data_IF_788078208324
#
_entry.id   IF_788078208324
#
_cell.length_a   1.000
_cell.length_b   1.000
_cell.length_c   1.000
_cell.angle_alpha   90.00
_cell.angle_beta   90.00
_cell.angle_gamma   90.00
#
_symmetry.space_group_name_H-M   'P 1'
#
loop_
_entity.id
_entity.type
_entity.pdbx_description
1 polymer ?
#
# COMPACT_ATOMS: atom_id res chain seq x y z
N UNK A 1 -24.82 61.95 -35.89
CA UNK A 1 -24.24 61.61 -34.85
C UNK A 1 -25.05 60.61 -34.03
N UNK A 2 -25.27 59.26 -34.06
CA UNK A 2 -26.16 58.27 -33.33
C UNK A 2 -25.93 57.98 -31.97
N UNK A 3 -26.34 58.10 -30.82
CA UNK A 3 -25.93 58.13 -29.29
C UNK A 3 -26.41 56.57 -29.04
N UNK A 4 -25.72 55.28 -28.56
CA UNK A 4 -25.91 54.47 -27.10
C UNK A 4 -25.80 53.34 -27.94
N UNK A 5 -25.12 52.54 -29.15
CA UNK A 5 -24.01 51.28 -29.08
C UNK A 5 -23.44 50.63 -28.50
N UNK A 6 -23.94 49.95 -27.17
CA UNK A 6 -23.32 49.11 -26.42
C UNK A 6 -22.65 48.18 -27.24
N UNK A 7 -21.41 47.87 -27.27
CA UNK A 7 -21.17 46.72 -27.89
C UNK A 7 -20.15 45.45 -27.27
N UNK A 8 -21.17 44.51 -27.37
CA UNK A 8 -20.75 43.30 -27.00
C UNK A 8 -19.86 42.51 -27.81
N UNK A 9 -18.70 41.73 -27.48
CA UNK A 9 -17.75 40.99 -27.94
C UNK A 9 -18.63 39.13 -26.96
N UNK A 10 -18.35 38.57 -27.68
CA UNK A 10 -19.04 37.30 -27.42
C UNK A 10 -17.77 36.20 -28.28
N UNK A 11 -16.84 35.03 -27.33
CA UNK A 11 -16.88 34.21 -27.94
C UNK A 11 -17.36 32.83 -27.43
N UNK A 12 -17.34 31.97 -28.79
CA UNK A 12 -17.86 30.72 -28.38
C UNK A 12 -16.69 29.52 -29.14
N UNK A 13 -15.83 28.67 -27.88
CA UNK A 13 -14.77 28.08 -28.28
C UNK A 13 -15.71 26.13 -27.87
N UNK A 14 -15.50 25.25 -28.91
CA UNK A 14 -15.91 24.22 -28.79
C UNK A 14 -15.02 23.29 -28.16
N UNK A 15 -15.23 23.07 -26.88
CA UNK A 15 -14.71 22.47 -25.35
C UNK A 15 -14.95 20.81 -25.82
N UNK A 16 -16.03 20.27 -26.88
CA UNK A 16 -16.88 19.25 -26.51
C UNK A 16 -15.99 17.87 -26.50
N UNK A 17 -14.82 17.90 -27.39
CA UNK A 17 -13.86 17.11 -27.73
C UNK A 17 -12.86 17.04 -26.41
N UNK A 18 -12.37 17.92 -25.78
CA UNK A 18 -12.02 18.39 -24.59
C UNK A 18 -12.56 17.57 -22.94
N UNK A 19 -13.92 18.05 -22.92
CA UNK A 19 -14.68 17.52 -21.84
C UNK A 19 -14.55 16.02 -22.27
N UNK A 20 -14.84 15.36 -23.35
CA UNK A 20 -15.38 14.00 -23.60
C UNK A 20 -13.90 13.61 -22.55
N UNK A 21 -12.58 13.64 -23.46
CA UNK A 21 -11.07 13.25 -23.04
C UNK A 21 -10.99 12.99 -21.62
N UNK A 22 -11.03 14.56 -21.01
CA UNK A 22 -11.23 14.78 -19.55
C UNK A 22 -12.15 13.65 -18.95
N UNK A 23 -13.49 13.14 -19.21
CA UNK A 23 -14.63 12.51 -18.68
C UNK A 23 -13.90 10.77 -18.79
N UNK A 24 -13.26 10.46 -20.03
CA UNK A 24 -12.76 8.97 -20.36
C UNK A 24 -11.82 8.80 -19.73
N UNK A 25 -10.35 9.20 -19.33
CA UNK A 25 -9.55 9.47 -18.37
C UNK A 25 -9.80 9.51 -17.18
N UNK A 26 -11.09 10.63 -16.46
CA UNK A 26 -11.75 10.36 -15.07
C UNK A 26 -12.29 8.97 -14.91
N UNK A 27 -13.32 8.36 -15.67
CA UNK A 27 -13.57 7.23 -15.44
C UNK A 27 -12.66 6.05 -15.37
N UNK A 28 -11.50 6.04 -16.70
CA UNK A 28 -10.72 5.20 -16.36
C UNK A 28 -9.47 5.17 -15.49
N UNK A 29 -9.31 6.27 -14.46
CA UNK A 29 -8.98 6.26 -13.53
C UNK A 29 -9.77 6.05 -12.01
N UNK A 30 -10.93 5.74 -12.20
CA UNK A 30 -11.78 5.46 -11.20
C UNK A 30 -12.00 4.19 -11.18
N UNK A 31 -11.91 3.30 -12.32
CA UNK A 31 -12.01 1.75 -13.01
C UNK A 31 -10.50 0.78 -12.21
N UNK A 32 -9.31 1.71 -12.73
CA UNK A 32 -8.16 1.77 -11.89
C UNK A 32 -8.17 1.36 -10.29
N UNK A 33 -8.42 2.50 -9.57
CA UNK A 33 -8.48 2.09 -8.48
C UNK A 33 -9.53 1.77 -7.65
N UNK A 34 -10.63 1.18 -8.17
CA UNK A 34 -11.48 0.19 -7.71
C UNK A 34 -10.68 -1.52 -7.96
N UNK A 35 -10.41 -1.25 -8.98
CA UNK A 35 -9.24 -2.50 -9.75
C UNK A 35 -8.36 -3.09 -8.39
N UNK A 36 -7.61 -1.85 -8.24
CA UNK A 36 -6.27 -1.99 -7.01
C UNK A 36 -7.13 -2.19 -5.64
N UNK A 37 -7.99 -1.70 -5.35
CA UNK A 37 -8.58 -2.12 -3.79
C UNK A 37 -9.13 -3.38 -3.93
N UNK A 38 -9.46 -4.05 -5.14
CA UNK A 38 -9.85 -5.05 -5.34
C UNK A 38 -8.59 -6.28 -4.78
N UNK A 39 -7.68 -5.95 -5.47
CA UNK A 39 -6.19 -6.53 -5.36
C UNK A 39 -5.69 -6.63 -4.21
N UNK A 40 -5.80 -5.54 -3.39
CA UNK A 40 -5.67 -5.23 -2.00
C UNK A 40 -6.26 -6.34 -0.74
N UNK A 41 -7.53 -6.11 -0.95
CA UNK A 41 -8.50 -6.92 -0.20
C UNK A 41 -7.97 -8.23 -0.60
N UNK A 42 -8.16 -8.58 -1.99
CA UNK A 42 -7.62 -10.09 -2.02
C UNK A 42 -6.16 -10.95 -1.42
N UNK A 43 -5.45 -9.93 -1.63
CA UNK A 43 -3.86 -10.47 -1.17
C UNK A 43 -4.19 -10.68 0.51
N UNK A 44 -4.87 -9.62 0.75
CA UNK A 44 -5.04 -9.69 2.33
C UNK A 44 -5.63 -10.96 3.01
N UNK A 45 -6.62 -11.19 1.89
CA UNK A 45 -7.54 -12.34 2.29
C UNK A 45 -6.33 -14.06 2.17
N UNK A 46 -5.87 -13.85 1.29
CA UNK A 46 -5.05 -14.85 0.91
C UNK A 46 -3.78 -14.67 1.96
N UNK A 47 -2.71 -14.55 2.48
CA UNK A 47 -2.55 -14.38 3.86
C UNK A 47 -2.99 -14.63 5.16
N UNK A 48 -4.64 -14.46 4.89
CA UNK A 48 -5.35 -14.65 6.29
C UNK A 48 -5.39 -16.34 6.36
N UNK A 49 -5.56 -16.52 4.99
CA UNK A 49 -5.90 -17.93 4.50
C UNK A 49 -5.22 -19.28 4.72
N UNK A 50 -3.85 -18.56 4.47
CA UNK A 50 -2.72 -19.20 4.67
C UNK A 50 -1.90 -19.72 6.01
N UNK A 51 -2.28 -18.29 7.01
CA UNK A 51 -1.59 -18.24 8.38
C UNK A 51 -2.71 -19.13 8.91
N UNK A 52 -3.98 -19.03 8.30
CA UNK A 52 -4.76 -20.18 8.85
C UNK A 52 -4.81 -21.48 8.76
N UNK A 53 -4.47 -21.79 7.71
CA UNK A 53 -3.63 -23.39 6.95
C UNK A 53 -2.76 -23.56 8.06
N UNK A 54 -1.62 -22.84 8.13
CA UNK A 54 -0.98 -22.92 9.42
C UNK A 54 -1.01 -23.26 10.63
N UNK A 55 -1.72 -22.47 11.43
CA UNK A 55 -2.50 -22.71 12.68
C UNK A 55 -2.93 -23.93 12.51
N UNK A 56 -3.78 -24.46 11.70
CA UNK A 56 -4.24 -25.99 11.48
C UNK A 56 -3.11 -26.95 11.46
N UNK A 57 -2.17 -27.36 11.06
CA UNK A 57 -1.26 -27.65 10.71
C UNK A 57 -0.40 -27.80 11.63
N UNK A 58 0.02 -26.56 12.88
CA UNK A 58 0.82 -26.38 14.10
C UNK A 58 -0.27 -27.12 14.90
N UNK A 59 -1.22 -27.20 15.24
CA UNK A 59 -2.31 -28.06 15.85
C UNK A 59 -2.28 -29.74 15.70
N UNK A 60 -1.84 -30.22 14.40
CA UNK A 60 -1.59 -31.74 14.55
C UNK A 60 -0.12 -31.61 14.67
N UNK A 61 1.08 -31.01 14.74
CA UNK A 61 2.35 -31.26 14.71
C UNK A 61 2.47 -31.62 16.54
N UNK A 62 3.34 -32.74 16.52
CA UNK A 62 3.94 -33.26 17.83
C UNK A 62 5.20 -32.97 18.06
N UNK A 63 6.12 -32.53 16.92
CA UNK A 63 7.30 -32.36 16.92
C UNK A 63 7.48 -30.92 17.28
N UNK A 64 8.72 -30.45 18.54
CA UNK A 64 8.64 -28.96 18.98
C UNK A 64 9.61 -28.26 17.87
N UNK A 65 10.28 -28.94 16.87
CA UNK A 65 11.19 -28.27 15.55
C UNK A 65 9.92 -27.81 14.56
N UNK A 66 8.69 -28.53 14.57
CA UNK A 66 7.87 -28.45 13.35
C UNK A 66 7.08 -27.35 13.85
N UNK A 67 6.77 -27.25 15.38
CA UNK A 67 6.12 -26.23 15.66
C UNK A 67 6.82 -25.05 15.73
N UNK A 68 7.78 -24.79 15.63
CA UNK A 68 9.48 -23.31 15.83
C UNK A 68 8.64 -23.00 14.53
N UNK A 69 9.06 -24.28 12.96
CA UNK A 69 8.83 -23.76 11.84
C UNK A 69 7.70 -23.16 11.40
N UNK A 70 6.38 -23.46 12.09
CA UNK A 70 5.13 -23.00 11.65
C UNK A 70 4.93 -21.98 12.57
N UNK A 71 5.37 -21.41 13.76
CA UNK A 71 5.54 -19.94 14.27
C UNK A 71 6.23 -19.00 13.28
N UNK A 72 7.11 -19.38 12.97
CA UNK A 72 8.55 -18.73 11.62
C UNK A 72 7.45 -18.55 10.66
N UNK A 73 7.03 -19.46 9.99
CA UNK A 73 6.45 -18.94 8.68
C UNK A 73 4.69 -17.97 9.04
N UNK A 74 4.34 -18.16 10.04
CA UNK A 74 2.80 -16.80 10.41
C UNK A 74 3.71 -15.76 10.54
N UNK A 75 4.67 -15.48 10.92
CA UNK A 75 5.67 -14.21 11.42
C UNK A 75 5.87 -13.74 9.80
N UNK A 76 6.70 -14.41 9.07
CA UNK A 76 6.58 -13.76 7.92
C UNK A 76 5.52 -13.59 7.17
N UNK A 77 4.75 -14.18 7.31
CA UNK A 77 3.35 -13.79 6.65
C UNK A 77 2.82 -12.70 7.33
N UNK A 78 2.84 -12.70 8.53
CA UNK A 78 2.08 -11.13 9.25
C UNK A 78 3.50 -10.04 8.86
N UNK A 79 4.87 -10.28 8.45
CA UNK A 79 5.12 -9.37 8.08
C UNK A 79 4.79 -8.53 6.47
N UNK A 80 4.83 -9.99 5.71
CA UNK A 80 4.34 -9.26 4.34
C UNK A 80 3.38 -9.16 4.48
N UNK A 81 2.08 -8.63 5.00
CA UNK A 81 0.38 -8.34 5.47
C UNK A 81 1.01 -7.01 6.19
N UNK A 82 1.80 -6.76 6.45
CA UNK A 82 2.22 -5.27 7.28
C UNK A 82 2.81 -4.17 5.76
N UNK A 83 3.78 -4.83 5.42
CA UNK A 83 4.17 -4.52 4.21
C UNK A 83 3.33 -3.90 3.30
N UNK A 84 2.28 -5.02 2.62
CA UNK A 84 1.54 -4.66 1.56
C UNK A 84 0.46 -4.06 2.08
N UNK A 85 -0.01 -3.59 3.45
CA UNK A 85 -0.64 -2.59 3.68
C UNK A 85 -0.17 -1.32 3.81
N UNK A 86 0.97 -1.01 3.91
CA UNK A 86 1.69 -0.07 4.16
C UNK A 86 2.11 0.43 2.90
N UNK A 87 2.32 0.00 1.48
CA UNK A 87 2.36 -0.02 0.15
C UNK A 87 1.34 0.12 -0.43
N UNK A 88 0.08 0.04 -0.04
CA UNK A 88 -1.16 0.35 -0.55
C UNK A 88 -1.73 2.07 0.34
N UNK A 89 -1.33 2.43 1.33
CA UNK A 89 -1.70 3.16 2.26
C UNK A 89 -1.10 4.47 1.54
N UNK A 90 0.40 4.02 1.10
CA UNK A 90 1.18 5.45 0.74
C UNK A 90 0.40 6.12 -0.47
N UNK A 91 -0.37 5.60 -1.34
CA UNK A 91 -1.25 6.38 -2.45
C UNK A 91 0.05 6.93 -4.01
N UNK A 92 1.34 6.80 -3.47
CA UNK A 92 2.24 7.28 -4.49
C UNK A 92 3.55 6.40 -3.79
N UNK A 93 3.96 4.85 -4.47
CA UNK A 93 5.13 4.51 -4.09
C UNK A 93 6.48 5.09 -4.07
N UNK A 94 6.05 5.99 -5.02
CA UNK A 94 7.40 6.60 -5.37
C UNK A 94 7.75 7.63 -4.24
N UNK A 95 7.05 8.23 -2.99
CA UNK A 95 6.99 9.15 -2.11
C UNK A 95 7.22 8.04 -0.93
N UNK A 96 7.63 6.79 -0.66
CA UNK A 96 7.54 6.26 0.59
C UNK A 96 9.28 6.44 1.36
N UNK A 97 9.08 7.13 2.44
CA UNK A 97 10.31 7.52 3.08
C UNK A 97 10.76 5.82 3.66
N UNK A 98 12.27 5.85 3.19
CA UNK A 98 12.72 4.12 3.38
C UNK A 98 12.99 4.10 4.71
N UNK A 99 13.25 5.06 5.55
CA UNK A 99 13.72 5.00 6.97
C UNK A 99 12.39 4.73 7.54
N UNK A 100 11.12 5.18 7.49
CA UNK A 100 9.79 4.95 8.11
C UNK A 100 9.51 3.36 8.10
N UNK A 101 9.86 3.22 6.56
CA UNK A 101 9.64 1.68 6.11
C UNK A 101 10.13 0.62 6.94
N UNK A 102 11.54 0.71 6.89
CA UNK A 102 12.38 -0.20 7.85
C UNK A 102 12.26 0.23 8.97
N UNK A 103 11.72 0.72 9.87
CA UNK A 103 11.65 1.13 11.26
C UNK A 103 10.30 0.35 11.23
N UNK A 104 9.13 0.71 10.61
CA UNK A 104 7.88 -0.05 11.12
C UNK A 104 8.24 -1.80 10.86
N UNK A 105 8.51 -2.32 9.49
CA UNK A 105 9.34 -3.22 9.36
C UNK A 105 9.93 -4.17 10.39
N UNK A 106 10.57 -3.48 10.95
CA UNK A 106 11.70 -4.19 11.96
C UNK A 106 11.10 -3.68 13.70
N UNK A 107 10.64 -3.28 13.65
CA UNK A 107 9.36 -2.88 15.17
C UNK A 107 8.41 -3.91 14.80
N UNK A 108 7.47 -4.71 13.69
CA UNK A 108 7.06 -5.95 13.93
C UNK A 108 7.89 -6.65 13.91
N UNK A 109 8.78 -6.80 13.39
CA UNK A 109 9.78 -8.04 13.35
C UNK A 109 10.25 -8.53 14.58
N UNK A 110 10.66 -7.64 15.40
CA UNK A 110 11.38 -7.60 17.11
C UNK A 110 10.07 -7.73 17.93
N UNK A 111 9.18 -6.92 18.10
CA UNK A 111 7.77 -7.57 18.89
C UNK A 111 7.21 -8.99 18.91
N UNK A 112 7.65 -9.69 17.24
CA UNK A 112 7.34 -10.73 17.23
C UNK A 112 8.29 -11.64 18.02
N UNK A 113 9.64 -11.67 17.18
CA UNK A 113 10.72 -12.37 18.28
C UNK A 113 10.96 -11.99 19.72
N UNK A 114 10.02 -11.36 20.20
CA UNK A 114 10.47 -11.03 21.93
C UNK A 114 11.69 -10.79 22.09
N UNK A 115 12.81 -10.18 21.00
CA UNK A 115 14.13 -9.67 21.20
C UNK A 115 13.78 -8.33 22.25
N UNK A 116 14.55 -8.21 23.19
CA UNK A 116 14.65 -7.52 24.28
C UNK A 116 15.54 -6.31 23.56
N UNK A 117 14.82 -4.95 23.61
CA UNK A 117 15.38 -3.90 22.78
C UNK A 117 16.86 -3.22 23.52
N UNK A 118 16.95 -3.63 24.62
CA UNK A 118 18.51 -3.83 25.17
C UNK A 118 19.51 -4.55 25.52
N UNK A 119 19.24 -5.08 24.06
CA UNK A 119 20.05 -6.64 23.64
C UNK A 119 20.45 -6.01 21.79
N UNK A 120 19.77 -5.77 21.25
CA UNK A 120 19.57 -5.28 20.09
C UNK A 120 19.01 -3.87 19.92
N UNK A 121 20.03 -3.13 19.27
CA UNK A 121 20.14 -1.45 19.23
C UNK A 121 19.30 -1.50 17.63
N UNK A 122 18.51 -1.19 16.40
CA UNK A 122 17.96 -0.88 15.62
C UNK A 122 18.78 0.75 15.24
N UNK A 123 20.01 0.52 14.42
CA UNK A 123 19.89 2.08 13.53
C UNK A 123 19.62 2.01 12.77
N UNK A 124 19.05 3.06 12.22
CA UNK A 124 18.62 3.35 10.68
C UNK A 124 19.20 4.39 9.81
N UNK A 125 20.11 4.52 9.19
CA UNK A 125 20.78 5.43 8.57
C UNK A 125 20.57 5.41 6.96
N UNK A 126 19.21 6.51 6.67
CA UNK A 126 17.95 6.21 5.56
C UNK A 126 17.78 7.84 5.26
N UNK A 127 18.93 8.72 5.05
CA UNK A 127 18.33 10.35 4.74
C UNK A 127 17.90 10.28 3.56
N UNK A 128 16.77 10.65 3.20
CA UNK A 128 16.38 10.99 1.72
C UNK A 128 16.47 9.98 0.75
N UNK A 129 16.26 8.54 1.22
CA UNK A 129 16.15 7.36 0.47
C UNK A 129 14.51 7.53 0.48
N UNK A 130 13.90 7.20 -1.57
CA UNK A 130 12.41 7.32 -1.68
C UNK A 130 12.64 6.02 -2.71
N UNK A 131 11.15 5.10 -2.32
CA UNK A 131 11.17 3.83 -3.05
C UNK A 131 10.34 4.14 -4.67
N UNK A 132 11.46 4.51 -5.44
CA UNK A 132 11.42 4.96 -7.15
C UNK A 132 11.79 6.00 -7.45
N UNK A 133 11.41 5.96 -8.62
CA UNK A 133 11.83 7.09 -9.55
C UNK A 133 11.85 8.30 -8.99
#
# INVERSE_FOLDING_TARGET
MIPGTKRSICSLTDITSHKRAEKQIKESLKEKEVLLQEIHHRVKNNMQVISSLLSLQAGYARDERALDLFGECQNRIRTMALVHDMLYQSGDLASIDFADYIRSLTDGLLGVYSVDPDVIKLNIYAEGCFFGH
#
